data_IF_213321260436
#
_entry.id   IF_213321260436
#
_cell.length_a   1.000
_cell.length_b   1.000
_cell.length_c   1.000
_cell.angle_alpha   90.00
_cell.angle_beta   90.00
_cell.angle_gamma   90.00
#
_symmetry.space_group_name_H-M   'P 1'
#
loop_
_entity.id
_entity.type
_entity.pdbx_description
1 polymer ?
#
# COMPACT_ATOMS: atom_id res chain seq x y z
N UNK A 1 2.65 7.33 -28.12
CA UNK A 1 1.71 8.17 -26.60
C UNK A 1 3.58 8.20 -26.26
N UNK A 2 4.29 9.54 -26.01
CA UNK A 2 5.73 10.09 -25.69
C UNK A 2 5.76 8.99 -24.40
N UNK A 3 6.93 8.16 -24.63
CA UNK A 3 7.51 8.06 -23.01
C UNK A 3 8.20 8.97 -22.07
N UNK A 4 7.38 9.22 -20.69
CA UNK A 4 8.14 10.36 -19.89
C UNK A 4 9.15 10.00 -19.54
N UNK A 5 10.40 9.84 -19.60
CA UNK A 5 11.83 9.55 -19.01
C UNK A 5 11.95 10.26 -17.84
N UNK A 6 11.45 11.18 -17.07
CA UNK A 6 11.89 11.76 -16.48
C UNK A 6 11.56 10.96 -14.71
N UNK A 7 12.04 11.46 -13.80
CA UNK A 7 11.88 10.77 -12.41
C UNK A 7 10.75 11.66 -11.97
N UNK A 8 9.61 11.25 -11.30
CA UNK A 8 8.38 12.34 -10.34
C UNK A 8 8.41 11.99 -9.26
N UNK A 9 9.44 11.76 -8.50
CA UNK A 9 9.32 11.48 -7.28
C UNK A 9 10.00 12.62 -6.67
N UNK A 10 9.58 13.94 -5.88
CA UNK A 10 10.03 14.82 -5.06
C UNK A 10 11.28 14.20 -4.05
N UNK A 11 12.79 14.42 -4.42
CA UNK A 11 13.58 14.61 -3.38
C UNK A 11 12.81 15.29 -1.79
N UNK A 12 12.58 16.36 -1.62
CA UNK A 12 12.10 16.95 -0.12
C UNK A 12 11.03 16.16 0.36
N UNK A 13 10.20 15.72 -0.33
CA UNK A 13 9.24 15.03 0.43
C UNK A 13 10.24 13.82 0.94
N UNK A 14 10.44 12.78 0.35
CA UNK A 14 10.94 11.72 0.47
C UNK A 14 12.19 11.76 1.59
N UNK A 15 12.74 13.13 1.95
CA UNK A 15 13.36 13.24 3.15
C UNK A 15 12.65 13.66 4.25
N UNK A 16 11.23 14.19 4.01
CA UNK A 16 10.06 14.66 4.98
C UNK A 16 9.71 13.34 5.70
N UNK A 17 9.01 12.36 4.70
CA UNK A 17 8.84 11.04 5.17
C UNK A 17 9.20 9.99 5.74
N UNK A 18 10.48 9.98 5.50
CA UNK A 18 11.97 9.67 5.76
C UNK A 18 12.37 9.81 7.63
N UNK A 19 12.31 11.54 7.83
CA UNK A 19 11.99 11.77 9.27
C UNK A 19 11.36 10.82 9.89
N UNK A 20 9.99 10.81 9.51
CA UNK A 20 8.85 10.70 10.55
C UNK A 20 8.36 9.11 10.54
N UNK A 21 9.33 8.45 9.21
CA UNK A 21 9.08 6.94 9.39
C UNK A 21 8.54 6.32 10.78
N UNK A 22 9.67 6.01 11.61
CA UNK A 22 9.13 5.69 13.02
C UNK A 22 8.22 6.10 13.74
N UNK A 23 7.34 6.89 13.22
CA UNK A 23 5.81 7.04 13.88
C UNK A 23 4.96 6.85 13.12
N UNK A 24 4.93 6.20 12.34
CA UNK A 24 4.11 5.55 10.87
C UNK A 24 2.70 4.90 11.89
N UNK A 25 3.33 4.28 13.00
CA UNK A 25 2.10 3.30 13.70
C UNK A 25 2.02 3.77 15.38
N UNK A 26 2.29 5.04 15.09
CA UNK A 26 2.01 5.96 16.07
C UNK A 26 0.52 6.70 16.16
N UNK A 27 -0.56 5.61 16.74
CA UNK A 27 -2.16 5.86 16.65
C UNK A 27 -2.47 7.45 17.05
N UNK A 28 -1.45 8.46 17.87
CA UNK A 28 -1.91 9.66 18.34
C UNK A 28 -0.20 10.55 17.45
N UNK A 29 0.28 9.85 16.41
CA UNK A 29 0.90 10.72 15.89
C UNK A 29 0.91 11.38 14.84
N UNK A 30 1.82 11.76 13.41
CA UNK A 30 1.45 12.53 12.75
C UNK A 30 0.58 11.90 11.45
N UNK A 31 0.68 10.89 11.41
CA UNK A 31 -0.29 9.67 10.76
C UNK A 31 -1.87 9.36 11.23
N UNK A 32 -1.92 9.87 12.77
CA UNK A 32 -2.64 9.46 12.69
C UNK A 32 -4.59 9.80 11.94
N UNK A 33 -4.46 10.62 11.01
CA UNK A 33 -5.37 11.14 9.71
C UNK A 33 -5.48 9.71 8.21
N UNK A 34 -4.38 9.24 8.28
CA UNK A 34 -4.34 7.70 7.75
C UNK A 34 -4.90 6.58 8.48
N UNK A 35 -4.58 6.63 9.82
CA UNK A 35 -5.10 5.24 10.65
C UNK A 35 -6.76 5.42 10.73
N UNK A 36 -7.27 6.82 10.93
CA UNK A 36 -8.77 7.10 11.35
C UNK A 36 -9.89 7.02 9.48
N UNK A 37 -8.44 7.06 8.70
CA UNK A 37 -9.53 7.08 7.36
C UNK A 37 -9.24 5.89 6.71
N UNK A 38 -8.25 5.09 7.43
CA UNK A 38 -8.26 3.81 6.74
C UNK A 38 -9.49 2.56 7.48
N UNK A 39 -10.03 3.36 8.37
CA UNK A 39 -11.43 2.30 8.80
C UNK A 39 -12.84 1.99 8.28
N UNK A 40 -12.79 3.80 7.46
CA UNK A 40 -13.68 3.93 6.32
C UNK A 40 -13.29 3.12 4.95
N UNK A 41 -12.07 4.02 4.38
CA UNK A 41 -11.65 3.58 3.07
C UNK A 41 -11.80 2.21 3.06
N UNK A 42 -11.50 1.46 3.53
CA UNK A 42 -11.30 -0.15 3.49
C UNK A 42 -12.64 -1.01 3.05
N UNK A 43 -13.47 -0.10 3.65
CA UNK A 43 -14.83 -0.79 3.23
C UNK A 43 -14.99 -0.55 2.09
N UNK A 44 -14.74 0.68 1.72
CA UNK A 44 -15.32 1.21 0.27
C UNK A 44 -14.29 0.40 -0.72
N UNK A 45 -13.28 0.41 -0.16
CA UNK A 45 -11.94 -0.10 -1.48
C UNK A 45 -12.98 -1.82 -1.72
N UNK A 46 -13.08 -2.57 -0.42
CA UNK A 46 -13.02 -3.90 -0.83
C UNK A 46 -14.76 -3.90 -1.27
N UNK A 47 -15.64 -3.03 -1.12
CA UNK A 47 -17.05 -3.15 -1.80
C UNK A 47 -16.79 -2.91 -3.25
N UNK A 48 -16.13 -1.90 -3.91
CA UNK A 48 -15.95 -1.74 -5.28
C UNK A 48 -15.07 -3.12 -6.10
N UNK A 49 -14.13 -3.45 -4.72
CA UNK A 49 -13.33 -4.62 -5.75
C UNK A 49 -14.14 -6.26 -5.80
N UNK A 50 -15.21 -6.39 -4.48
CA UNK A 50 -15.88 -7.39 -5.19
C UNK A 50 -16.93 -7.10 -5.47
N UNK A 51 -17.45 -6.04 -6.29
CA UNK A 51 -18.63 -5.72 -7.10
C UNK A 51 -17.71 -5.53 -8.63
N UNK A 52 -16.64 -5.62 -8.62
CA UNK A 52 -15.91 -5.67 -9.88
C UNK A 52 -15.62 -6.81 -10.27
N UNK A 53 -14.89 -8.14 -9.49
CA UNK A 53 -14.64 -9.27 -9.43
C UNK A 53 -16.25 -10.42 -9.53
N UNK A 54 -17.39 -9.84 -9.41
CA UNK A 54 -18.95 -10.61 -9.04
C UNK A 54 -18.62 -11.16 -7.92
N UNK A 55 -17.69 -11.00 -6.74
CA UNK A 55 -18.08 -11.31 -5.48
C UNK A 55 -18.61 -11.13 -4.33
N UNK A 56 -19.18 -12.05 -3.93
CA UNK A 56 -19.75 -11.64 -3.03
C UNK A 56 -19.08 -11.18 -1.72
N UNK A 57 -19.33 -10.70 -0.77
CA UNK A 57 -18.80 -10.54 0.57
C UNK A 57 -18.67 -11.82 1.46
N UNK A 58 -17.92 -12.89 1.59
CA UNK A 58 -17.67 -13.40 2.64
C UNK A 58 -17.62 -12.96 3.93
N UNK A 59 -18.42 -13.74 4.75
CA UNK A 59 -18.46 -13.09 6.13
C UNK A 59 -17.28 -13.91 6.74
N UNK A 60 -15.95 -14.22 6.38
CA UNK A 60 -15.07 -14.87 6.71
C UNK A 60 -13.51 -14.12 6.97
N UNK A 61 -13.29 -12.66 6.45
CA UNK A 61 -12.26 -12.22 6.81
C UNK A 61 -11.01 -12.71 5.66
N UNK A 62 -11.91 -13.34 4.82
CA UNK A 62 -11.03 -13.60 3.55
C UNK A 62 -11.76 -13.29 2.05
N UNK A 63 -12.37 -12.05 1.87
CA UNK A 63 -12.83 -11.72 1.24
C UNK A 63 -12.04 -10.91 0.28
N UNK A 64 -10.52 -10.84 0.08
CA UNK A 64 -9.85 -10.42 -0.93
C UNK A 64 -8.88 -12.07 -1.42
N UNK A 65 -8.87 -13.21 -0.91
CA UNK A 65 -8.48 -14.55 -1.02
C UNK A 65 -8.27 -14.99 -2.38
N UNK A 66 -6.85 -14.80 -2.79
CA UNK A 66 -6.90 -14.93 -4.40
C UNK A 66 -6.73 -13.81 -5.09
N UNK A 67 -6.19 -12.59 -4.84
CA UNK A 67 -6.31 -11.54 -5.44
C UNK A 67 -4.91 -10.97 -5.34
N UNK A 68 -4.25 -10.86 -6.16
CA UNK A 68 -3.10 -10.08 -6.15
C UNK A 68 -3.41 -8.08 -6.32
N UNK A 69 -2.55 -8.06 -5.22
CA UNK A 69 -3.10 -6.44 -4.87
C UNK A 69 -1.70 -5.84 -4.93
N UNK A 70 -1.44 -4.46 -5.38
CA UNK A 70 -0.31 -3.43 -5.18
C UNK A 70 -0.73 -2.44 -5.36
N UNK A 71 0.05 -2.00 -3.43
CA UNK A 71 0.01 -0.80 -3.20
C UNK A 71 1.03 0.20 -3.34
N UNK A 72 0.71 1.38 -4.10
CA UNK A 72 1.52 2.34 -4.29
C UNK A 72 1.67 3.31 -3.56
N UNK A 73 3.46 3.62 -3.27
CA UNK A 73 3.32 4.35 -2.10
C UNK A 73 3.52 4.07 -1.01
N UNK A 74 2.98 2.47 -0.48
CA UNK A 74 2.50 2.04 0.77
C UNK A 74 3.13 2.74 1.84
N UNK A 75 4.16 3.79 2.31
CA UNK A 75 4.57 4.40 3.25
C UNK A 75 4.65 2.90 4.37
N UNK A 76 4.10 3.05 5.66
CA UNK A 76 4.71 2.26 6.57
C UNK A 76 3.56 1.29 6.77
N UNK A 77 3.07 1.08 5.56
CA UNK A 77 1.83 -0.49 5.48
C UNK A 77 0.35 -0.55 5.88
N UNK A 78 0.41 0.79 6.37
CA UNK A 78 -1.22 0.73 6.79
C UNK A 78 -2.40 0.24 6.18
N UNK A 79 -2.42 0.79 4.48
CA UNK A 79 -3.39 0.29 3.62
C UNK A 79 -3.18 -1.20 3.13
N UNK A 80 -1.55 -1.58 2.94
CA UNK A 80 -1.23 -3.06 2.49
C UNK A 80 -1.59 -4.41 3.58
N UNK A 81 -1.36 -3.93 4.76
CA UNK A 81 -1.83 -4.67 5.90
C UNK A 81 -3.18 -4.86 5.88
N UNK A 82 -3.98 -4.15 6.24
CA UNK A 82 -5.27 -4.04 6.03
C UNK A 82 -5.85 -4.97 4.52
N UNK A 83 -5.48 -4.78 3.53
CA UNK A 83 -6.08 -5.80 2.60
C UNK A 83 -5.43 -7.17 3.21
N UNK A 84 -3.93 -7.41 3.07
CA UNK A 84 -3.52 -9.07 3.85
C UNK A 84 -4.34 -9.01 4.65
N UNK A 85 -4.81 -9.05 5.48
CA UNK A 85 -5.77 -9.56 6.62
C UNK A 85 -7.02 -9.76 5.58
N UNK A 86 -7.19 -9.29 4.56
CA UNK A 86 -8.54 -9.88 4.32
C UNK A 86 -8.28 -10.88 3.11
N UNK A 87 -7.21 -11.61 3.50
CA UNK A 87 -6.40 -12.48 2.36
C UNK A 87 -5.95 -12.00 1.10
N UNK A 88 -5.45 -10.89 0.44
CA UNK A 88 -4.79 -10.76 -0.71
C UNK A 88 -3.65 -11.00 -0.61
N UNK A 89 -3.15 -11.45 -1.51
CA UNK A 89 -1.78 -11.56 -1.84
C UNK A 89 -0.90 -9.86 -2.01
N UNK A 90 -0.37 -9.46 -1.10
CA UNK A 90 0.29 -7.62 -1.47
C UNK A 90 1.48 -7.57 -1.73
N UNK A 91 1.65 -6.53 -3.31
CA UNK A 91 2.88 -5.83 -2.53
C UNK A 91 2.77 -4.52 -2.67
N UNK A 92 3.72 -3.93 -1.63
CA UNK A 92 3.42 -3.04 -1.36
C UNK A 92 5.07 -2.38 -1.74
N UNK A 93 4.95 -1.21 -2.88
CA UNK A 93 6.22 -0.23 -2.95
C UNK A 93 5.84 1.21 -2.49
N UNK A 94 7.25 1.34 -2.42
CA UNK A 94 7.64 2.79 -1.85
C UNK A 94 9.11 3.15 -2.23
N UNK A 95 9.29 4.14 -2.14
CA UNK A 95 10.66 4.89 -2.28
C UNK A 95 11.82 5.39 -1.43
N UNK A 96 10.90 5.34 -0.35
CA UNK A 96 11.67 5.47 0.96
C UNK A 96 11.69 4.19 1.75
N UNK A 97 13.28 3.62 1.61
CA UNK A 97 13.44 2.45 2.52
C UNK A 97 13.39 2.44 3.77
N UNK A 98 13.14 3.18 4.33
CA UNK A 98 12.81 3.60 5.92
C UNK A 98 11.35 3.40 6.00
N UNK A 99 10.56 3.60 5.57
CA UNK A 99 9.37 3.67 5.65
C UNK A 99 8.84 1.50 5.39
N UNK A 100 9.51 1.72 4.33
CA UNK A 100 9.66 -0.08 4.00
C UNK A 100 10.03 -0.96 4.97
N UNK A 101 11.06 -0.38 5.88
CA UNK A 101 11.40 -1.08 7.00
C UNK A 101 10.71 -0.98 8.06
N UNK A 102 9.83 -0.42 8.48
CA UNK A 102 8.96 -0.22 9.76
C UNK A 102 7.85 -0.97 8.66
N UNK A 103 7.48 -0.55 7.68
CA UNK A 103 5.67 -1.50 7.52
C UNK A 103 6.32 -3.24 7.34
N UNK A 104 7.77 -3.30 7.33
CA UNK A 104 8.27 -5.06 7.06
C UNK A 104 8.19 -5.69 8.46
N UNK A 105 8.41 -4.69 9.31
CA UNK A 105 8.90 -5.02 10.80
C UNK A 105 7.51 -5.08 11.55
N UNK A 106 6.30 -4.19 11.10
CA UNK A 106 5.41 -4.01 11.69
C UNK A 106 4.41 -5.53 10.98
N UNK A 107 4.36 -5.74 10.09
CA UNK A 107 3.87 -6.83 9.34
C UNK A 107 4.32 -8.19 9.40
N UNK A 108 5.56 -8.35 10.27
CA UNK A 108 6.12 -9.70 11.07
C UNK A 108 5.31 -9.55 12.07
N UNK A 109 5.94 -8.32 12.65
CA UNK A 109 5.10 -8.65 14.37
C UNK A 109 3.61 -8.85 14.10
N UNK A 110 2.73 -8.58 13.43
CA UNK A 110 1.34 -9.05 12.93
C UNK A 110 1.18 -10.42 12.58
N UNK A 111 2.22 -11.35 11.76
CA UNK A 111 1.98 -12.27 11.28
C UNK A 111 2.03 -12.02 9.84
N UNK A 112 1.63 -11.18 8.96
CA UNK A 112 1.23 -11.19 8.09
C UNK A 112 2.73 -10.78 6.94
N UNK A 113 2.26 -12.07 5.75
CA UNK A 113 3.27 -11.99 4.38
C UNK A 113 2.97 -10.92 3.18
N UNK A 114 3.50 -10.44 3.27
CA UNK A 114 3.34 -9.10 2.41
C UNK A 114 4.66 -8.74 1.88
N UNK A 115 4.79 -8.58 0.48
CA UNK A 115 5.81 -8.43 -0.39
C UNK A 115 6.39 -6.80 -0.63
N UNK A 116 7.31 -5.84 0.43
CA UNK A 116 7.58 -4.78 0.30
C UNK A 116 8.87 -3.96 -0.53
N UNK A 117 8.64 -3.40 -1.22
CA UNK A 117 9.46 -3.83 -2.44
C UNK A 117 10.00 -2.33 -2.73
N UNK A 118 11.31 -1.50 -2.39
CA UNK A 118 11.98 -0.42 -2.57
C UNK A 118 12.07 -0.17 -4.06
N UNK A 119 10.97 -0.07 -5.06
CA UNK A 119 10.71 0.75 -6.59
C UNK A 119 9.94 1.89 -6.51
N UNK A 120 10.62 2.12 -7.43
CA UNK A 120 9.40 3.29 -8.34
C UNK A 120 8.23 2.49 -9.08
N UNK A 121 7.09 3.32 -9.59
CA UNK A 121 6.03 2.68 -9.74
C UNK A 121 6.39 2.89 -11.39
N UNK A 122 7.27 3.50 -11.80
CA UNK A 122 7.98 3.06 -13.28
C UNK A 122 8.52 1.89 -13.42
N UNK A 123 9.35 2.47 -12.60
CA UNK A 123 10.76 1.10 -12.62
C UNK A 123 9.41 -0.85 -12.51
N UNK A 124 8.55 -0.16 -11.61
CA UNK A 124 7.78 -2.04 -11.94
C UNK A 124 7.20 -2.22 -12.74
N UNK A 125 6.74 -1.18 -13.65
CA UNK A 125 5.71 -1.15 -15.05
C UNK A 125 6.31 -1.64 -16.11
N UNK A 126 8.09 -1.78 -15.95
CA UNK A 126 8.77 -2.17 -17.21
C UNK A 126 9.60 -3.38 -16.77
N UNK A 127 8.69 -4.35 -15.78
CA UNK A 127 9.13 -5.98 -15.25
C UNK A 127 7.28 -6.33 -15.67
N UNK A 128 6.25 -5.20 -16.29
CA UNK A 128 5.39 -6.22 -16.83
C UNK A 128 4.50 -7.26 -15.89
N UNK A 129 4.74 -7.18 -14.07
CA UNK A 129 3.98 -7.55 -13.18
C UNK A 129 3.02 -7.53 -13.71
N UNK A 130 1.73 -8.15 -13.31
CA UNK A 130 0.46 -7.94 -13.39
C UNK A 130 -0.33 -8.12 -12.06
N UNK A 131 -0.83 -7.40 -11.81
CA UNK A 131 -2.11 -7.54 -10.63
C UNK A 131 -3.54 -7.06 -10.60
N UNK A 132 -4.16 -7.99 -9.80
CA UNK A 132 -6.20 -7.69 -10.24
C UNK A 132 -6.08 -6.31 -9.64
N UNK A 133 -5.68 -5.60 -9.05
CA UNK A 133 -5.83 -4.49 -8.48
C UNK A 133 -4.78 -3.56 -7.64
N UNK A 134 -4.98 -2.33 -8.53
CA UNK A 134 -3.92 -1.28 -7.91
C UNK A 134 -4.06 -0.07 -6.98
N UNK A 135 -3.53 0.05 -6.14
CA UNK A 135 -4.39 0.88 -5.06
C UNK A 135 -3.33 2.16 -4.95
N UNK A 136 -3.45 3.56 -5.32
CA UNK A 136 -2.82 4.44 -5.37
C UNK A 136 -3.32 5.47 -4.50
N UNK A 137 -3.21 5.63 -2.96
CA UNK A 137 -3.58 6.49 -2.36
C UNK A 137 -2.96 7.48 -1.20
N UNK A 138 -3.06 8.47 -1.28
CA UNK A 138 -2.48 10.00 -0.76
C UNK A 138 -0.46 9.79 -1.57
N UNK A 139 -0.42 9.59 -2.77
CA UNK A 139 0.61 9.76 -3.47
C UNK A 139 1.03 10.66 -4.58
N UNK A 140 0.14 10.89 -5.25
CA UNK A 140 -0.19 11.74 -6.58
C UNK A 140 0.15 12.84 -6.72
N UNK A 141 0.24 13.49 -4.97
CA UNK A 141 0.53 15.02 -4.54
C UNK A 141 1.75 15.13 -4.12
N UNK A 142 2.51 14.10 -4.38
CA UNK A 142 4.05 13.76 -3.92
C UNK A 142 5.19 13.56 -5.23
#
# INVERSE_FOLDING_TARGET
MSEYTGTTKDPEDAVRFERLASLWWDLEGPFRPLHRMNQLRVQWIVGEILKSFDLHFPQSGSELAGLKILDVGCGGGILSEAMARLGATVTGIDVVEKNLMIARHHAEKEGLKIDYRSIAVEDLSEKGQIFDVVLNMEVVEH
#
